data_IF_739844864448
#
_entry.id   IF_739844864448
#
_cell.length_a   1.000
_cell.length_b   1.000
_cell.length_c   1.000
_cell.angle_alpha   90.00
_cell.angle_beta   90.00
_cell.angle_gamma   90.00
#
_symmetry.space_group_name_H-M   'P 1'
#
loop_
_entity.id
_entity.type
_entity.pdbx_description
1 polymer ?
#
# COMPACT_ATOMS: atom_id res chain seq x y z
N UNK A 1 9.70 0.14 -25.36
CA UNK A 1 10.06 1.45 -26.25
C UNK A 1 10.54 2.46 -25.18
N UNK A 2 11.54 2.54 -24.48
CA UNK A 2 11.42 3.36 -23.18
C UNK A 2 12.65 4.24 -23.98
N UNK A 3 12.85 5.46 -23.58
CA UNK A 3 13.90 6.33 -23.64
C UNK A 3 14.52 7.56 -22.25
N UNK A 4 15.28 8.06 -21.88
CA UNK A 4 15.55 8.51 -20.78
C UNK A 4 16.30 9.75 -21.64
N UNK A 5 16.27 11.10 -20.65
CA UNK A 5 16.39 11.88 -20.81
C UNK A 5 16.54 12.65 -22.73
N UNK A 6 15.22 12.64 -22.92
CA UNK A 6 14.93 12.90 -24.50
C UNK A 6 14.78 14.19 -24.76
N UNK A 7 15.61 15.14 -25.67
CA UNK A 7 15.03 16.18 -25.80
C UNK A 7 13.83 16.75 -26.46
N UNK A 8 13.00 17.49 -26.08
CA UNK A 8 11.73 17.82 -26.40
C UNK A 8 11.43 18.99 -26.86
N UNK A 9 10.85 19.24 -28.48
CA UNK A 9 11.22 20.33 -29.00
C UNK A 9 9.67 20.98 -28.87
N UNK A 10 10.57 22.61 -28.23
CA UNK A 10 9.41 23.52 -27.88
C UNK A 10 8.75 24.12 -29.27
N UNK A 11 7.57 24.34 -29.65
CA UNK A 11 7.10 25.10 -30.56
C UNK A 11 8.14 26.32 -31.28
N UNK A 12 7.98 27.10 -32.12
CA UNK A 12 8.54 27.94 -32.83
C UNK A 12 8.31 29.36 -31.91
N UNK A 13 7.95 28.98 -30.55
CA UNK A 13 8.00 30.32 -29.79
C UNK A 13 9.25 30.21 -29.06
N UNK A 14 10.23 30.87 -29.72
CA UNK A 14 11.38 31.03 -28.76
C UNK A 14 11.18 31.90 -27.52
N UNK A 15 10.85 31.38 -26.45
CA UNK A 15 11.50 32.11 -25.01
C UNK A 15 12.72 32.24 -24.62
N UNK A 16 13.46 33.24 -25.18
CA UNK A 16 14.51 34.01 -24.75
C UNK A 16 14.80 33.63 -22.79
N UNK A 17 15.16 32.48 -22.99
CA UNK A 17 15.89 32.32 -21.62
C UNK A 17 17.09 32.24 -21.85
N UNK A 18 18.10 33.36 -21.22
CA UNK A 18 19.72 33.27 -21.52
C UNK A 18 20.48 32.63 -20.85
N UNK A 19 20.05 30.94 -20.97
CA UNK A 19 21.09 29.98 -21.05
C UNK A 19 20.46 28.74 -21.77
N UNK A 20 20.86 28.01 -22.78
CA UNK A 20 20.64 27.27 -23.69
C UNK A 20 20.50 26.22 -23.11
N UNK A 21 19.89 26.15 -22.08
CA UNK A 21 19.17 24.42 -21.51
C UNK A 21 18.64 24.04 -22.33
N UNK A 22 18.91 23.04 -23.08
CA UNK A 22 17.97 22.04 -23.91
C UNK A 22 17.02 21.24 -22.95
N UNK A 23 15.88 21.77 -22.92
CA UNK A 23 14.47 20.97 -22.31
C UNK A 23 14.83 19.82 -22.48
N UNK A 24 14.50 18.97 -21.48
CA UNK A 24 14.90 17.25 -21.58
C UNK A 24 13.48 16.64 -20.98
N UNK A 25 12.83 15.57 -21.43
CA UNK A 25 12.15 15.02 -20.54
C UNK A 25 12.99 13.52 -19.82
N UNK A 26 12.64 13.19 -18.70
CA UNK A 26 13.41 12.43 -17.96
C UNK A 26 13.31 11.14 -18.48
N UNK A 27 11.87 10.59 -18.63
CA UNK A 27 11.59 9.03 -19.63
C UNK A 27 10.70 9.55 -20.19
N UNK A 28 10.74 8.95 -21.69
CA UNK A 28 9.59 8.86 -22.57
C UNK A 28 9.11 7.81 -23.49
N UNK A 29 8.04 7.35 -23.32
CA UNK A 29 7.79 6.11 -24.21
C UNK A 29 7.34 6.08 -25.74
N UNK A 30 7.78 5.20 -26.07
CA UNK A 30 7.65 5.62 -27.73
C UNK A 30 6.15 4.35 -28.08
N UNK A 31 5.76 4.83 -28.58
CA UNK A 31 4.50 3.65 -29.58
C UNK A 31 5.02 2.87 -30.21
N UNK A 32 6.65 2.76 -30.60
CA UNK A 32 7.17 1.72 -30.95
C UNK A 32 9.01 1.41 -30.95
N UNK A 33 9.53 0.49 -31.32
CA UNK A 33 10.98 0.68 -31.47
C UNK A 33 11.11 1.42 -32.33
N UNK A 34 10.79 1.39 -33.66
CA UNK A 34 11.83 2.17 -34.27
C UNK A 34 11.57 3.36 -33.91
N UNK A 35 10.19 4.09 -33.68
CA UNK A 35 10.01 5.56 -33.06
C UNK A 35 11.00 5.73 -31.83
N UNK A 36 11.15 4.98 -30.87
CA UNK A 36 12.39 5.03 -29.88
C UNK A 36 13.94 5.34 -30.50
N UNK A 37 14.11 4.78 -31.50
CA UNK A 37 15.33 4.29 -31.89
C UNK A 37 15.48 5.85 -32.64
N UNK A 38 14.93 6.58 -33.84
CA UNK A 38 14.79 7.14 -34.15
C UNK A 38 14.24 8.73 -33.63
N UNK A 39 13.95 8.77 -32.45
CA UNK A 39 13.20 9.43 -31.41
C UNK A 39 12.19 10.34 -31.88
N UNK A 40 11.46 9.61 -33.19
CA UNK A 40 10.36 10.29 -33.21
C UNK A 40 9.44 11.17 -32.48
N UNK A 41 9.22 12.34 -31.99
CA UNK A 41 8.45 12.92 -31.31
C UNK A 41 6.79 13.16 -31.67
N UNK A 42 6.66 12.41 -33.10
CA UNK A 42 5.30 12.22 -33.31
C UNK A 42 4.64 10.90 -33.29
N UNK A 43 5.56 10.35 -32.37
CA UNK A 43 5.07 8.99 -31.90
C UNK A 43 5.44 8.59 -30.54
N UNK A 44 5.06 9.38 -30.23
CA UNK A 44 5.23 9.58 -28.24
C UNK A 44 3.81 9.29 -27.49
N UNK A 45 4.29 8.34 -26.87
CA UNK A 45 2.77 7.53 -26.23
C UNK A 45 2.27 8.55 -24.68
N UNK A 46 4.19 8.19 -24.16
CA UNK A 46 3.81 9.32 -22.80
C UNK A 46 5.28 10.04 -21.98
N UNK A 47 4.89 10.78 -21.78
CA UNK A 47 6.16 11.24 -20.91
C UNK A 47 6.27 11.43 -19.17
N UNK A 48 7.41 11.10 -18.56
CA UNK A 48 7.50 10.94 -17.40
C UNK A 48 8.50 12.57 -16.89
N UNK A 49 7.71 12.97 -15.68
CA UNK A 49 8.44 14.08 -15.12
C UNK A 49 8.94 13.77 -13.74
N UNK A 50 10.47 13.43 -13.73
CA UNK A 50 10.82 12.72 -12.50
C UNK A 50 11.21 13.79 -11.25
N UNK A 51 11.13 14.21 -10.23
CA UNK A 51 11.34 15.17 -9.31
C UNK A 51 12.36 14.75 -8.29
N UNK A 52 12.65 15.41 -7.46
CA UNK A 52 13.68 15.22 -6.53
C UNK A 52 12.21 14.98 -4.88
N UNK A 53 12.66 13.57 -4.10
CA UNK A 53 11.36 13.81 -2.52
C UNK A 53 11.01 15.22 -1.81
N UNK A 54 11.60 16.13 -2.21
CA UNK A 54 11.62 17.66 -1.87
C UNK A 54 10.54 18.72 -2.38
N UNK A 55 10.81 17.82 -3.53
CA UNK A 55 9.96 19.01 -4.66
C UNK A 55 8.57 18.67 -5.16
N UNK A 56 8.06 19.52 -4.68
CA UNK A 56 5.96 19.50 -5.42
C UNK A 56 5.63 20.04 -6.65
N UNK A 57 6.81 20.90 -6.98
CA UNK A 57 6.72 21.60 -8.39
C UNK A 57 7.11 20.72 -9.56
N UNK A 58 6.10 20.79 -10.37
CA UNK A 58 7.03 20.11 -11.62
C UNK A 58 5.48 20.06 -13.36
N UNK A 59 4.00 20.18 -12.81
CA UNK A 59 2.86 20.26 -13.23
C UNK A 59 3.23 20.72 -14.50
N UNK A 60 3.57 22.14 -14.71
CA UNK A 60 3.93 22.94 -15.63
C UNK A 60 4.69 22.46 -16.89
N UNK A 61 5.48 21.68 -15.61
CA UNK A 61 6.75 21.10 -17.45
C UNK A 61 6.02 19.99 -17.90
N UNK A 62 5.45 19.20 -17.37
CA UNK A 62 5.22 17.73 -17.76
C UNK A 62 4.16 18.60 -18.64
N UNK A 63 2.91 19.50 -18.69
CA UNK A 63 1.99 20.27 -19.46
C UNK A 63 2.82 20.24 -21.05
N UNK A 64 3.93 21.34 -20.71
CA UNK A 64 4.73 21.83 -21.79
C UNK A 64 5.46 20.52 -22.29
N UNK A 65 5.90 19.63 -21.94
CA UNK A 65 6.08 18.44 -22.69
C UNK A 65 5.08 17.63 -23.37
N UNK A 66 3.62 17.44 -22.67
CA UNK A 66 2.57 16.78 -23.39
C UNK A 66 1.76 17.27 -24.32
N UNK A 67 2.02 18.82 -24.80
CA UNK A 67 1.42 19.67 -25.46
C UNK A 67 2.68 19.89 -26.66
N UNK A 68 3.53 19.91 -26.43
CA UNK A 68 4.53 19.98 -27.63
C UNK A 68 5.40 18.81 -28.10
N UNK A 69 4.39 17.66 -27.81
CA UNK A 69 4.83 15.88 -28.47
C UNK A 69 3.37 15.41 -28.84
N UNK A 70 3.14 14.18 -29.14
CA UNK A 70 2.21 13.47 -29.99
C UNK A 70 1.78 12.79 -28.23
N UNK A 71 2.64 13.23 -26.94
CA UNK A 71 2.09 12.40 -25.87
C UNK A 71 0.70 12.49 -25.74
N UNK A 72 -0.21 11.18 -25.54
CA UNK A 72 -1.26 11.41 -24.80
C UNK A 72 -1.51 11.21 -23.39
N UNK A 73 -0.66 11.55 -22.50
CA UNK A 73 -0.61 12.00 -21.46
C UNK A 73 0.95 11.58 -20.66
N UNK A 74 0.79 12.09 -19.40
CA UNK A 74 2.16 12.24 -18.67
C UNK A 74 2.06 11.34 -16.90
N UNK A 75 2.84 11.19 -16.44
CA UNK A 75 3.22 11.03 -15.03
C UNK A 75 4.62 11.91 -14.72
N UNK A 76 3.75 12.64 -13.57
CA UNK A 76 5.19 13.36 -13.04
C UNK A 76 5.12 12.64 -11.62
N UNK A 77 6.45 12.38 -11.02
CA UNK A 77 6.64 11.50 -9.77
C UNK A 77 8.19 12.40 -9.11
N UNK A 78 8.00 12.31 -7.93
CA UNK A 78 8.86 12.61 -6.81
C UNK A 78 9.36 11.19 -6.23
N UNK A 79 9.42 10.19 -6.41
CA UNK A 79 9.58 9.08 -5.48
C UNK A 79 8.28 8.43 -4.40
N UNK A 80 7.99 9.47 -3.98
CA UNK A 80 7.08 9.58 -3.10
C UNK A 80 5.25 9.84 -2.81
N UNK A 81 5.19 10.83 -4.28
CA UNK A 81 3.97 10.50 -5.20
C UNK A 81 4.26 10.33 -6.34
N UNK A 82 2.86 9.55 -6.74
CA UNK A 82 2.76 9.75 -8.59
C UNK A 82 1.56 10.34 -8.58
N UNK A 83 1.46 11.07 -9.66
CA UNK A 83 0.25 11.26 -10.15
C UNK A 83 -0.08 11.25 -12.04
N UNK A 84 -1.07 10.65 -12.63
CA UNK A 84 -1.24 10.23 -13.79
C UNK A 84 -1.99 11.36 -14.45
N UNK A 85 -2.03 11.50 -15.57
CA UNK A 85 -2.28 12.96 -16.62
C UNK A 85 -2.69 12.56 -17.84
N UNK A 86 -3.45 12.92 -17.87
CA UNK A 86 -4.54 12.62 -19.55
C UNK A 86 -4.59 14.02 -20.00
N UNK A 87 -3.90 13.97 -21.71
CA UNK A 87 -3.98 15.29 -22.19
C UNK A 87 -5.70 15.37 -22.57
N UNK A 88 -6.27 16.98 -22.28
CA UNK A 88 -7.97 17.19 -22.48
C UNK A 88 -8.22 17.39 -24.00
N UNK A 89 -9.05 16.54 -23.99
CA UNK A 89 -10.17 16.75 -25.03
C UNK A 89 -10.58 18.05 -25.27
N UNK A 90 -10.68 18.79 -26.81
CA UNK A 90 -11.37 20.14 -26.82
C UNK A 90 -10.82 21.33 -26.94
N UNK A 91 -9.77 21.22 -26.83
CA UNK A 91 -8.63 22.77 -27.33
C UNK A 91 -8.55 23.64 -26.15
N UNK A 92 -8.99 23.10 -24.81
CA UNK A 92 -8.12 24.10 -23.88
C UNK A 92 -7.08 23.50 -23.46
N UNK A 93 -6.37 23.85 -22.91
CA UNK A 93 -4.63 23.79 -22.37
C UNK A 93 -4.91 23.31 -21.01
N UNK A 94 -4.73 21.70 -20.87
CA UNK A 94 -4.91 21.13 -19.62
C UNK A 94 -4.77 19.62 -19.39
N UNK A 95 -4.69 19.07 -18.37
CA UNK A 95 -4.84 18.10 -18.19
C UNK A 95 -5.54 17.70 -17.20
N UNK A 96 -6.12 16.31 -16.84
CA UNK A 96 -6.63 15.71 -16.11
C UNK A 96 -6.24 14.40 -15.61
N UNK A 97 -6.17 14.75 -14.40
CA UNK A 97 -6.20 14.13 -13.10
C UNK A 97 -6.56 12.27 -13.78
N UNK A 98 -5.96 11.34 -13.34
CA UNK A 98 -6.46 10.02 -13.94
C UNK A 98 -5.74 8.67 -12.90
N UNK A 99 -6.44 7.89 -12.23
CA UNK A 99 -6.12 6.91 -11.06
C UNK A 99 -5.31 6.17 -11.51
N UNK A 100 -4.84 5.58 -13.07
CA UNK A 100 -3.56 4.99 -13.20
C UNK A 100 -3.59 4.77 -14.65
N UNK A 101 -2.04 4.42 -15.02
CA UNK A 101 -1.98 4.24 -16.69
C UNK A 101 -2.46 3.56 -17.27
N UNK A 102 -2.76 3.93 -18.54
CA UNK A 102 -3.15 2.97 -19.38
C UNK A 102 -2.44 1.44 -20.07
N UNK A 103 -3.19 0.27 -19.64
CA UNK A 103 -2.83 -0.92 -20.70
C UNK A 103 -1.99 -0.75 -21.32
N UNK A 104 -1.06 -1.58 -21.59
CA UNK A 104 -0.68 -1.31 -23.01
C UNK A 104 -1.54 -2.30 -23.63
N UNK A 105 -2.07 -1.72 -24.92
CA UNK A 105 -2.81 -2.48 -26.19
C UNK A 105 -4.30 -1.96 -25.80
N UNK A 106 -4.02 -1.30 -24.70
CA UNK A 106 -5.93 -1.00 -24.55
C UNK A 106 -5.81 0.70 -24.31
N UNK A 107 -5.33 1.37 -24.35
CA UNK A 107 -5.50 2.43 -24.29
C UNK A 107 -6.01 3.55 -22.90
N UNK A 108 -6.38 4.53 -23.72
CA UNK A 108 -7.57 5.26 -22.44
C UNK A 108 -9.01 4.76 -22.18
N UNK A 109 -9.26 3.98 -23.12
CA UNK A 109 -10.50 3.17 -23.57
C UNK A 109 -10.50 1.98 -22.39
N UNK A 110 -9.49 1.23 -21.97
CA UNK A 110 -9.66 -0.22 -21.46
C UNK A 110 -9.60 0.24 -19.99
N UNK A 111 -9.54 1.16 -19.58
CA UNK A 111 -9.74 1.82 -17.93
C UNK A 111 -11.10 1.01 -17.37
N UNK A 112 -12.14 0.37 -18.44
CA UNK A 112 -13.17 0.19 -17.42
C UNK A 112 -13.58 -1.22 -16.99
N UNK A 113 -12.47 -2.04 -18.05
CA UNK A 113 -12.91 -3.29 -17.96
C UNK A 113 -12.23 -3.87 -16.59
N UNK A 114 -13.24 -4.75 -15.77
CA UNK A 114 -12.62 -4.76 -14.55
C UNK A 114 -11.40 -6.22 -14.71
N UNK A 115 -10.71 -6.54 -14.39
CA UNK A 115 -9.77 -7.39 -14.12
C UNK A 115 -10.35 -8.79 -13.02
N UNK A 116 -10.07 -10.16 -13.77
CA UNK A 116 -10.58 -11.09 -12.83
C UNK A 116 -8.93 -10.92 -11.14
N UNK A 117 -9.59 -11.53 -10.49
CA UNK A 117 -8.52 -10.98 -9.03
C UNK A 117 -7.36 -12.26 -9.34
N UNK A 118 -7.50 -12.70 -9.59
CA UNK A 118 -6.46 -13.80 -10.16
C UNK A 118 -5.39 -12.99 -11.05
N UNK A 119 -5.76 -12.30 -11.56
CA UNK A 119 -4.53 -11.42 -12.91
C UNK A 119 -4.11 -10.38 -11.94
N UNK A 120 -4.62 -10.02 -11.35
CA UNK A 120 -3.50 -8.86 -10.29
C UNK A 120 -2.47 -9.31 -9.89
N UNK A 121 -1.31 -8.21 -10.41
CA UNK A 121 -0.01 -8.55 -10.04
C UNK A 121 0.02 -8.35 -8.36
N UNK A 122 1.59 -8.68 -7.85
CA UNK A 122 2.06 -8.08 -6.82
C UNK A 122 2.37 -6.57 -7.20
N UNK A 123 2.41 -6.02 -6.18
CA UNK A 123 3.78 -5.11 -6.54
C UNK A 123 4.73 -4.79 -6.33
N UNK A 124 5.67 -4.41 -7.01
CA UNK A 124 7.18 -5.22 -6.60
C UNK A 124 7.60 -3.88 -5.53
N UNK A 125 7.16 -3.15 -5.09
CA UNK A 125 7.11 -2.14 -4.27
C UNK A 125 6.17 -1.58 -3.01
N UNK A 126 5.66 -2.56 -2.06
CA UNK A 126 4.75 -1.94 -1.53
C UNK A 126 4.79 -1.03 -0.42
N UNK A 127 5.90 0.10 -0.31
CA UNK A 127 6.30 0.83 -0.02
C UNK A 127 5.81 2.47 -0.68
N UNK A 128 6.13 2.17 -2.15
CA UNK A 128 6.13 3.48 -3.23
C UNK A 128 4.41 3.36 -2.60
N UNK A 129 3.71 2.27 -3.20
CA UNK A 129 2.12 1.78 -3.14
C UNK A 129 1.53 2.53 -2.06
N UNK A 130 2.11 2.14 -0.82
CA UNK A 130 1.62 2.88 0.53
C UNK A 130 1.66 4.21 0.34
N UNK A 131 3.01 4.86 -0.07
CA UNK A 131 3.16 6.36 0.08
C UNK A 131 2.48 7.01 -0.91
N UNK A 132 2.20 6.70 -2.24
CA UNK A 132 0.93 7.36 -2.84
C UNK A 132 -0.07 6.92 -2.67
N UNK A 133 -0.92 6.12 -1.36
CA UNK A 133 -2.05 6.24 -0.82
C UNK A 133 -1.93 7.54 0.30
N UNK A 134 -0.91 7.26 1.08
CA UNK A 134 -0.59 8.18 2.33
C UNK A 134 -1.03 9.55 1.75
N UNK A 135 -0.03 10.10 -0.01
CA UNK A 135 -0.11 11.48 0.07
C UNK A 135 -1.80 12.18 -0.82
N UNK A 136 -2.44 11.22 -1.40
CA UNK A 136 -3.87 11.11 -1.65
C UNK A 136 -4.60 11.45 -0.10
N UNK A 137 -4.58 10.69 0.92
CA UNK A 137 -4.98 10.83 1.94
C UNK A 137 -4.87 12.29 3.09
N UNK A 138 -3.45 12.23 2.96
CA UNK A 138 -3.03 13.56 3.80
C UNK A 138 -3.45 14.95 3.14
N UNK A 139 -3.11 15.11 1.82
CA UNK A 139 -3.45 16.43 1.33
C UNK A 139 -4.80 16.93 1.38
N UNK A 140 -5.71 16.49 1.99
CA UNK A 140 -7.51 16.99 1.83
C UNK A 140 -7.66 17.42 3.22
N UNK A 141 -7.13 18.10 3.89
CA UNK A 141 -7.54 18.97 4.79
C UNK A 141 -8.21 18.14 6.20
N UNK A 142 -8.31 17.13 6.45
CA UNK A 142 -8.74 16.39 7.96
C UNK A 142 -7.71 17.12 8.81
N UNK A 143 -8.32 17.48 9.36
CA UNK A 143 -8.14 17.92 10.89
C UNK A 143 -7.88 16.43 11.98
N UNK A 144 -8.21 15.22 11.56
CA UNK A 144 -7.86 14.40 11.99
C UNK A 144 -6.21 13.65 12.53
N UNK A 145 -6.12 13.54 14.04
CA UNK A 145 -4.95 12.92 14.39
C UNK A 145 -4.22 11.99 13.40
N UNK A 146 -3.36 11.86 12.95
CA UNK A 146 -2.54 11.15 12.51
C UNK A 146 -2.66 9.55 12.70
N UNK A 147 -3.12 8.78 13.45
CA UNK A 147 -3.43 8.08 14.43
C UNK A 147 -4.61 7.47 13.55
N UNK A 148 -5.43 8.02 13.28
CA UNK A 148 -6.95 7.71 12.55
C UNK A 148 -6.72 7.59 11.06
N UNK A 149 -5.64 8.38 10.64
CA UNK A 149 -4.84 7.89 9.42
C UNK A 149 -4.80 7.03 8.86
N UNK A 150 -3.90 6.41 9.92
CA UNK A 150 -3.14 5.46 9.80
C UNK A 150 -3.94 4.40 10.00
N UNK A 151 -4.82 4.12 11.08
CA UNK A 151 -5.85 3.07 10.74
C UNK A 151 -6.88 2.84 10.09
N UNK A 152 -7.19 4.12 9.67
CA UNK A 152 -8.41 4.28 8.07
C UNK A 152 -7.46 3.41 6.68
N UNK A 153 -5.67 3.58 7.26
CA UNK A 153 -5.66 2.71 5.66
C UNK A 153 -5.17 1.23 5.79
N UNK A 154 -5.36 0.88 7.41
CA UNK A 154 -5.45 -0.35 7.59
C UNK A 154 -6.69 -1.06 7.81
N UNK A 155 -7.95 -0.81 7.66
CA UNK A 155 -8.98 -0.84 7.14
C UNK A 155 -8.98 -0.93 6.05
N UNK A 156 -9.04 -0.01 5.41
CA UNK A 156 -8.86 -0.11 3.67
C UNK A 156 -8.27 -1.25 3.37
N UNK A 157 -6.88 -1.45 3.93
CA UNK A 157 -6.21 -2.91 2.89
C UNK A 157 -6.88 -4.34 3.66
N UNK A 158 -7.24 -3.73 4.90
CA UNK A 158 -8.31 -4.75 5.54
C UNK A 158 -9.03 -5.54 4.35
N UNK A 159 -10.21 -4.55 4.01
CA UNK A 159 -11.15 -4.32 3.24
C UNK A 159 -10.89 -4.58 1.89
N UNK A 160 -9.74 -4.27 1.04
CA UNK A 160 -9.17 -5.43 0.05
C UNK A 160 -8.79 -6.70 -0.05
N UNK A 161 -8.04 -6.91 1.28
CA UNK A 161 -7.63 -8.59 1.51
C UNK A 161 -9.12 -9.59 1.15
N UNK A 162 -9.53 -8.68 2.14
CA UNK A 162 -11.48 -9.42 2.31
C UNK A 162 -11.87 -9.52 1.19
N UNK A 163 -11.73 -8.73 -0.03
CA UNK A 163 -12.32 -8.55 -1.51
C UNK A 163 -11.36 -10.02 -2.05
N UNK A 164 -10.24 -9.34 -1.70
CA UNK A 164 -9.44 -10.74 -3.02
C UNK A 164 -9.21 -12.16 -2.43
N UNK A 165 -9.95 -12.50 -0.82
CA UNK A 165 -9.47 -13.90 -0.25
C UNK A 165 -11.27 -14.13 -0.33
N UNK A 166 -12.40 -13.30 -0.81
CA UNK A 166 -13.78 -13.79 -0.74
C UNK A 166 -13.66 -14.58 -2.12
N UNK A 167 -14.86 -15.25 -2.11
CA UNK A 167 -15.44 -16.11 -3.60
C UNK A 167 -15.71 -15.01 -4.78
N UNK A 168 -15.99 -15.59 -5.35
CA UNK A 168 -16.01 -14.88 -6.80
C UNK A 168 -14.43 -13.88 -7.72
N UNK A 169 -15.06 -14.11 -9.06
CA UNK A 169 -13.10 -14.00 -10.17
C UNK A 169 -13.42 -12.81 -10.15
N UNK A 170 -14.31 -11.40 -10.05
CA UNK A 170 -14.24 -9.94 -9.89
C UNK A 170 -13.76 -9.58 -8.95
N UNK A 171 -13.40 -8.42 -8.52
CA UNK A 171 -13.02 -7.67 -7.61
C UNK A 171 -14.18 -6.72 -7.34
N UNK A 172 -14.85 -6.62 -6.08
CA UNK A 172 -15.64 -5.57 -5.78
C UNK A 172 -14.79 -4.33 -5.56
N UNK A 173 -13.62 -4.35 -4.39
CA UNK A 173 -12.48 -3.50 -4.41
C UNK A 173 -12.34 -2.74 -5.76
N UNK A 174 -13.00 -2.19 -6.54
CA UNK A 174 -13.01 -1.86 -7.35
C UNK A 174 -13.65 -0.01 -7.79
N UNK A 175 -13.37 1.12 -8.67
CA UNK A 175 -13.47 1.86 -9.13
C UNK A 175 -13.24 2.13 -10.65
N UNK A 176 -14.31 2.33 -11.40
CA UNK A 176 -13.74 2.68 -12.50
C UNK A 176 -13.62 4.19 -13.57
N UNK A 177 -12.96 4.09 -14.02
CA UNK A 177 -12.47 5.78 -14.29
C UNK A 177 -13.70 6.73 -14.72
N UNK A 178 -14.46 6.23 -15.32
CA UNK A 178 -16.00 7.09 -14.93
C UNK A 178 -16.67 7.00 -13.71
N UNK A 179 -16.59 6.03 -12.79
CA UNK A 179 -17.25 6.34 -11.61
C UNK A 179 -16.22 7.40 -10.58
N UNK A 180 -15.05 6.94 -10.56
CA UNK A 180 -14.11 8.38 -10.21
C UNK A 180 -14.39 9.65 -10.67
N UNK A 181 -15.05 10.03 -11.63
CA UNK A 181 -15.24 11.60 -12.09
C UNK A 181 -15.95 12.08 -11.67
N UNK A 182 -17.26 11.66 -10.97
CA UNK A 182 -18.48 11.93 -10.14
C UNK A 182 -18.61 11.81 -8.44
N UNK A 183 -19.06 12.19 -8.32
CA UNK A 183 -19.43 12.47 -6.63
C UNK A 183 -19.64 11.38 -5.94
N UNK A 184 -21.06 11.14 -6.89
CA UNK A 184 -22.14 9.68 -6.93
C UNK A 184 -21.14 8.36 -6.93
N UNK A 185 -20.08 7.97 -7.95
CA UNK A 185 -19.37 7.00 -8.32
C UNK A 185 -18.44 6.79 -7.36
N UNK A 186 -17.62 8.37 -6.54
CA UNK A 186 -16.89 8.22 -5.89
C UNK A 186 -17.66 7.33 -4.11
N UNK A 187 -18.81 7.78 -4.13
CA UNK A 187 -19.96 7.56 -2.99
C UNK A 187 -20.54 6.21 -2.83
N UNK A 188 -20.47 5.41 -4.42
CA UNK A 188 -20.94 3.98 -4.36
C UNK A 188 -19.65 3.56 -4.13
N UNK A 189 -18.40 3.51 -5.01
CA UNK A 189 -17.35 3.04 -4.47
C UNK A 189 -17.02 2.63 -2.81
N UNK A 190 -16.98 3.87 -2.13
CA UNK A 190 -16.64 4.00 -0.56
C UNK A 190 -17.44 3.08 0.35
N UNK A 191 -18.75 3.43 -0.46
CA UNK A 191 -19.67 2.21 -0.12
C UNK A 191 -19.13 0.59 0.11
N UNK A 192 -19.18 0.37 -1.14
CA UNK A 192 -18.56 -0.76 -0.99
C UNK A 192 -17.30 -1.25 -0.07
N UNK A 193 -16.29 -0.38 0.20
CA UNK A 193 -15.35 -0.94 0.45
C UNK A 193 -15.41 -0.20 2.26
N UNK A 194 -17.05 0.31 2.73
CA UNK A 194 -17.41 0.11 3.99
C UNK A 194 -17.52 -0.95 4.10
N UNK A 195 -18.72 -1.65 3.11
CA UNK A 195 -19.12 -3.47 3.72
C UNK A 195 -17.89 -4.38 3.06
N UNK A 196 -16.82 -4.13 2.59
CA UNK A 196 -15.74 -4.75 2.91
C UNK A 196 -15.04 -5.07 4.13
N UNK A 197 -14.89 -3.77 4.29
CA UNK A 197 -14.24 -3.69 5.46
C UNK A 197 -15.41 -4.41 6.84
N UNK A 198 -16.76 -4.34 6.90
CA UNK A 198 -17.43 -4.73 7.65
C UNK A 198 -17.68 -6.43 7.73
N UNK A 199 -17.03 -6.62 6.65
CA UNK A 199 -17.37 -8.54 6.15
C UNK A 199 -16.16 -8.54 7.20
N UNK A 200 -15.29 -8.21 6.91
CA UNK A 200 -13.64 -8.52 7.57
C UNK A 200 -13.93 -8.60 8.88
N UNK A 201 -14.17 -7.47 9.65
CA UNK A 201 -14.51 -6.93 11.01
C UNK A 201 -15.37 -8.12 11.72
N UNK A 202 -16.30 -8.38 10.94
CA UNK A 202 -17.21 -9.18 11.63
C UNK A 202 -16.59 -10.59 11.91
N UNK A 203 -15.52 -11.03 11.20
CA UNK A 203 -14.82 -12.31 11.52
C UNK A 203 -13.80 -11.77 12.70
N UNK A 204 -13.66 -10.71 13.40
CA UNK A 204 -12.82 -10.27 14.15
C UNK A 204 -12.82 -9.88 15.81
N UNK A 205 -14.32 -9.51 16.21
CA UNK A 205 -15.41 -9.00 17.22
C UNK A 205 -14.05 -9.06 18.22
N UNK A 206 -13.08 -9.36 18.57
CA UNK A 206 -12.28 -9.21 19.54
C UNK A 206 -11.72 -7.89 19.05
N UNK A 207 -11.07 -7.38 17.91
CA UNK A 207 -9.93 -6.82 17.68
C UNK A 207 -10.64 -5.41 17.33
N UNK A 208 -11.98 -5.74 16.21
CA UNK A 208 -13.00 -4.36 15.53
C UNK A 208 -14.11 -4.25 16.80
N UNK A 209 -15.00 -3.04 16.61
CA UNK A 209 -16.24 -2.78 17.09
C UNK A 209 -17.07 -3.04 16.36
N UNK A 210 -18.60 -3.69 16.58
CA UNK A 210 -19.68 -3.70 15.25
C UNK A 210 -19.97 -2.43 14.63
N UNK A 211 -19.72 -1.38 15.36
CA UNK A 211 -19.83 0.11 14.47
C UNK A 211 -18.99 0.80 14.05
N UNK A 212 -17.69 -0.01 14.44
CA UNK A 212 -16.37 0.86 13.53
C UNK A 212 -16.26 0.73 12.20
N UNK A 213 -15.92 1.95 12.08
CA UNK A 213 -15.97 2.22 10.34
C UNK A 213 -14.49 2.97 9.50
N UNK A 214 -14.28 2.68 8.52
CA UNK A 214 -13.41 3.78 7.82
C UNK A 214 -13.99 5.32 8.00
N UNK A 215 -13.04 5.97 8.99
CA UNK A 215 -13.84 7.56 9.11
C UNK A 215 -13.36 8.57 7.91
N UNK A 216 -11.84 8.29 7.16
CA UNK A 216 -11.99 9.42 6.17
C UNK A 216 -13.02 8.97 4.90
N UNK A 217 -13.21 10.34 4.65
CA UNK A 217 -14.45 10.46 3.31
C UNK A 217 -14.31 10.11 2.52
N UNK A 218 -15.53 10.08 1.42
CA UNK A 218 -15.56 9.27 0.82
C UNK A 218 -14.70 9.28 -0.28
N UNK A 219 -13.79 10.48 -0.98
CA UNK A 219 -13.24 10.74 -1.89
C UNK A 219 -12.18 10.74 -1.49
N UNK A 220 -11.36 10.22 -0.42
CA UNK A 220 -10.36 9.58 0.07
C UNK A 220 -10.30 8.30 0.32
N UNK A 221 -11.39 7.25 0.66
CA UNK A 221 -11.48 5.83 -0.38
C UNK A 221 -11.27 5.79 -1.76
N UNK A 222 -12.13 6.29 -2.40
CA UNK A 222 -11.71 6.52 -3.63
C UNK A 222 -10.36 6.63 -4.58
N UNK A 223 -9.88 7.32 -4.06
CA UNK A 223 -8.37 7.49 -3.82
C UNK A 223 -7.31 6.29 -3.95
N UNK A 224 -7.82 6.26 -2.40
CA UNK A 224 -7.06 4.93 -2.32
C UNK A 224 -7.11 3.77 -3.03
N UNK A 225 -8.46 3.47 -3.14
CA UNK A 225 -9.02 2.52 -3.90
C UNK A 225 -8.29 2.87 -5.43
N UNK A 226 -8.45 3.76 -6.03
CA UNK A 226 -7.51 3.72 -6.86
C UNK A 226 -6.38 3.35 -7.49
N UNK A 227 -5.40 4.34 -6.21
CA UNK A 227 -3.69 3.26 -6.40
C UNK A 227 -3.87 1.91 -6.51
N UNK A 228 -4.75 1.43 -5.12
CA UNK A 228 -4.85 -0.22 -4.85
C UNK A 228 -5.43 -1.14 -5.63
N UNK A 229 -5.69 -0.75 -6.50
CA UNK A 229 -7.40 -1.53 -7.16
C UNK A 229 -6.24 -2.63 -8.27
N UNK A 230 -5.40 -2.19 -8.27
CA UNK A 230 -4.59 -2.84 -10.26
C UNK A 230 -3.87 -4.39 -9.31
N UNK A 231 -3.50 -4.21 -7.81
CA UNK A 231 -2.47 -5.02 -7.71
C UNK A 231 -3.44 -6.23 -6.60
N UNK A 232 -2.60 -7.29 -5.93
CA UNK A 232 -2.89 -8.37 -5.25
C UNK A 232 -1.81 -7.73 -3.82
N UNK A 233 -2.88 -8.10 -2.57
CA UNK A 233 -2.51 -7.66 -1.48
C UNK A 233 -2.23 -9.08 -0.56
N UNK A 234 -3.64 -9.71 -0.63
CA UNK A 234 -3.18 -10.97 0.14
C UNK A 234 -2.28 -12.05 -0.23
N UNK A 235 -1.83 -12.49 1.40
CA UNK A 235 -0.97 -13.50 1.34
C UNK A 235 -1.07 -14.31 1.07
N UNK A 236 -0.31 -15.31 0.52
CA UNK A 236 -0.52 -16.49 -0.04
C UNK A 236 0.24 -17.67 0.53
N UNK A 237 -0.36 -18.58 0.86
CA UNK A 237 0.49 -19.87 1.25
C UNK A 237 1.59 -20.34 1.04
N UNK A 238 1.83 -20.36 -0.11
CA UNK A 238 2.87 -20.52 -0.99
C UNK A 238 3.71 -19.31 -1.52
N UNK A 239 3.73 -17.79 -0.99
CA UNK A 239 5.22 -16.72 -1.28
C UNK A 239 6.23 -17.18 0.11
N UNK A 240 6.89 -17.40 -0.68
CA UNK A 240 8.62 -17.72 -0.01
C UNK A 240 8.73 -16.15 -0.42
N UNK A 241 7.77 -15.45 -0.47
CA UNK A 241 8.70 -13.85 -0.65
C UNK A 241 8.97 -13.42 0.82
N UNK A 242 9.49 -12.31 1.01
CA UNK A 242 9.85 -11.21 2.33
C UNK A 242 8.14 -10.40 2.28
N UNK A 243 7.44 -10.76 2.07
CA UNK A 243 6.24 -9.88 1.91
C UNK A 243 5.69 -9.77 3.21
N UNK A 244 5.64 -8.42 3.66
CA UNK A 244 5.48 -7.55 5.02
C UNK A 244 4.73 -6.31 4.75
N UNK A 245 3.22 -6.56 4.06
CA UNK A 245 2.30 -5.48 3.51
C UNK A 245 2.76 -4.43 5.03
N UNK A 246 2.47 -5.20 6.42
CA UNK A 246 1.55 -4.64 7.74
C UNK A 246 3.30 -3.77 8.24
N UNK A 247 4.30 -4.35 8.07
CA UNK A 247 5.32 -3.81 8.59
C UNK A 247 5.93 -2.39 7.65
N UNK A 248 5.40 -2.64 6.05
CA UNK A 248 5.76 -1.37 5.10
C UNK A 248 4.50 -0.52 5.55
N UNK A 249 3.31 -0.71 5.93
CA UNK A 249 2.30 0.26 6.03
C UNK A 249 2.20 0.71 7.00
N UNK A 250 2.66 0.32 8.12
CA UNK A 250 2.79 0.83 9.72
C UNK A 250 4.61 1.72 9.95
N UNK A 251 5.06 1.17 8.82
CA UNK A 251 6.92 2.89 8.62
C UNK A 251 6.06 3.50 7.67
N UNK A 252 5.47 3.26 6.65
CA UNK A 252 4.94 4.77 6.29
C UNK A 252 3.93 5.51 6.65
N UNK A 253 2.80 4.90 7.45
CA UNK A 253 1.52 5.80 8.22
C UNK A 253 2.09 6.19 9.77
N UNK A 254 3.06 5.20 10.58
CA UNK A 254 3.35 5.99 11.27
C UNK A 254 4.54 6.68 11.71
N UNK A 255 5.46 7.00 10.73
CA UNK A 255 7.26 6.72 11.01
C UNK A 255 6.68 8.97 11.20
N UNK A 256 6.21 9.43 10.58
CA UNK A 256 5.96 10.58 10.54
C UNK A 256 5.52 11.20 11.44
N UNK A 257 4.78 10.78 12.01
CA UNK A 257 3.77 11.86 13.30
C UNK A 257 3.43 10.96 14.71
N UNK A 258 3.98 9.91 15.18
CA UNK A 258 3.53 9.28 15.96
C UNK A 258 4.81 9.68 17.06
N UNK A 259 6.18 9.69 15.97
CA UNK A 259 7.43 10.26 16.82
C UNK A 259 7.79 11.26 17.55
N UNK A 260 6.77 12.22 17.23
CA UNK A 260 6.44 13.38 17.92
C UNK A 260 5.79 13.85 19.37
N UNK A 261 4.71 12.90 19.21
CA UNK A 261 3.99 13.15 20.33
C UNK A 261 3.66 12.17 21.64
N UNK A 262 4.38 11.15 21.67
CA UNK A 262 4.24 10.40 22.84
C UNK A 262 5.43 9.38 22.90
N UNK A 263 6.61 10.17 22.71
CA UNK A 263 8.13 9.54 22.89
C UNK A 263 8.22 7.77 22.55
N UNK A 264 6.83 7.53 22.29
CA UNK A 264 7.19 5.84 21.47
C UNK A 264 7.94 5.78 20.35
N UNK A 265 9.33 5.25 20.54
CA UNK A 265 10.26 5.12 19.52
C UNK A 265 9.63 3.24 19.22
N UNK A 266 9.59 3.15 17.64
CA UNK A 266 9.78 1.95 16.88
C UNK A 266 11.44 1.46 16.72
N UNK A 267 11.19 0.01 17.11
CA UNK A 267 12.09 -0.48 16.86
C UNK A 267 12.59 -0.82 15.73
N UNK A 268 14.00 -0.49 14.92
CA UNK A 268 14.10 -0.53 13.43
C UNK A 268 13.81 -1.89 13.10
N UNK A 269 13.71 -2.21 12.08
CA UNK A 269 13.26 -3.40 11.29
C UNK A 269 14.42 -4.55 11.56
N UNK A 270 15.71 -4.09 11.05
CA UNK A 270 17.03 -4.79 10.65
C UNK A 270 17.45 -4.95 12.18
N UNK A 271 17.23 -4.17 13.08
CA UNK A 271 17.46 -4.68 14.28
C UNK A 271 16.67 -6.02 15.20
N UNK A 272 15.12 -5.72 14.56
CA UNK A 272 13.96 -6.94 15.02
C UNK A 272 14.46 -8.11 14.22
N UNK A 273 14.70 -8.03 12.40
CA UNK A 273 15.26 -9.11 11.94
C UNK A 273 16.56 -9.57 12.57
N UNK A 274 17.80 -8.88 13.39
CA UNK A 274 18.69 -9.66 13.72
C UNK A 274 18.38 -10.27 15.23
N UNK A 275 17.71 -9.85 15.73
CA UNK A 275 17.61 -10.32 17.06
C UNK A 275 16.87 -11.76 17.29
N UNK A 276 15.62 -11.85 15.88
CA UNK A 276 14.76 -12.42 15.86
C UNK A 276 15.95 -13.95 15.21
N UNK A 277 16.45 -13.76 14.57
CA UNK A 277 17.72 -14.60 13.78
C UNK A 277 18.93 -14.94 14.97
N UNK A 278 19.42 -14.23 15.96
CA UNK A 278 19.84 -14.74 17.01
C UNK A 278 19.21 -15.56 18.08
N UNK A 279 17.85 -15.19 18.19
CA UNK A 279 16.65 -15.98 19.33
C UNK A 279 16.94 -17.31 18.37
N UNK A 280 16.64 -17.16 17.30
CA UNK A 280 16.08 -18.30 16.00
C UNK A 280 15.14 -19.59 16.88
N UNK A 281 13.83 -19.18 16.85
CA UNK A 281 12.86 -19.79 17.66
C UNK A 281 12.62 -21.06 16.91
N UNK A 282 11.94 -22.00 17.21
CA UNK A 282 12.13 -22.80 16.17
C UNK A 282 10.40 -23.29 16.52
N UNK A 283 9.65 -24.10 15.01
CA UNK A 283 8.17 -24.41 15.20
C UNK A 283 7.28 -25.11 15.93
N UNK A 284 6.65 -24.40 17.12
CA UNK A 284 5.92 -24.95 18.45
C UNK A 284 6.49 -24.36 19.53
N UNK A 285 8.01 -24.26 19.83
CA UNK A 285 8.47 -22.98 20.65
C UNK A 285 7.37 -21.80 20.76
N UNK A 286 7.11 -21.30 21.81
CA UNK A 286 6.55 -20.13 22.71
C UNK A 286 7.40 -18.91 22.42
N UNK A 287 7.11 -17.60 22.04
CA UNK A 287 7.40 -16.44 21.97
C UNK A 287 6.79 -15.24 22.58
N UNK A 288 7.36 -14.80 23.77
CA UNK A 288 6.60 -13.63 24.68
C UNK A 288 7.15 -12.47 24.59
N UNK A 289 6.79 -11.01 23.40
CA UNK A 289 7.21 -9.69 23.89
C UNK A 289 6.74 -9.31 24.84
N UNK A 290 7.04 -9.13 25.94
CA UNK A 290 6.23 -9.06 27.32
C UNK A 290 6.26 -6.84 27.15
N UNK A 291 6.69 -6.40 26.05
CA UNK A 291 6.49 -4.32 25.74
C UNK A 291 6.43 -4.67 24.67
N UNK A 292 5.44 -4.95 24.10
CA UNK A 292 5.16 -5.19 22.81
C UNK A 292 5.09 -4.26 21.84
N UNK A 293 4.63 -2.97 22.25
CA UNK A 293 4.02 -1.80 21.56
C UNK A 293 3.53 -1.84 20.34
N UNK A 294 3.76 -2.06 19.02
CA UNK A 294 2.91 -1.88 17.84
C UNK A 294 2.58 -3.44 17.39
N UNK A 295 3.65 -4.33 18.27
CA UNK A 295 3.64 -5.35 17.14
C UNK A 295 4.66 -5.60 16.79
N UNK A 296 5.97 -4.82 16.57
CA UNK A 296 7.45 -5.07 15.64
C UNK A 296 7.98 -6.35 15.74
N UNK A 297 8.17 -6.79 17.03
CA UNK A 297 8.72 -8.29 17.57
C UNK A 297 8.17 -9.51 16.91
N UNK A 298 6.49 -9.33 17.34
CA UNK A 298 5.84 -10.23 17.15
C UNK A 298 5.57 -10.70 15.86
N UNK A 299 5.58 -9.45 15.05
CA UNK A 299 5.36 -9.67 13.14
C UNK A 299 6.68 -10.09 12.80
N UNK A 300 7.62 -9.82 13.55
CA UNK A 300 9.37 -10.73 13.21
C UNK A 300 9.38 -11.54 13.23
N UNK A 301 8.77 -12.43 14.45
CA UNK A 301 9.13 -13.66 14.76
C UNK A 301 8.15 -14.27 13.73
N UNK A 302 6.57 -14.15 14.12
CA UNK A 302 5.76 -14.64 13.12
C UNK A 302 6.29 -14.88 11.42
N UNK A 303 6.90 -14.14 11.27
CA UNK A 303 7.40 -13.81 9.52
C UNK A 303 8.28 -14.75 9.54
N UNK A 304 9.61 -14.82 10.44
CA UNK A 304 10.59 -15.58 10.76
C UNK A 304 9.67 -17.11 10.62
N UNK A 305 9.34 -17.41 11.52
CA UNK A 305 8.99 -18.35 11.58
C UNK A 305 7.79 -19.60 10.03
N UNK A 306 7.30 -18.25 9.99
CA UNK A 306 6.29 -18.86 8.14
C UNK A 306 7.38 -18.95 7.17
N UNK A 307 8.26 -18.33 7.86
CA UNK A 307 9.66 -18.48 6.18
C UNK A 307 10.41 -20.26 6.60
N UNK A 308 10.47 -20.54 8.11
CA UNK A 308 11.28 -22.00 8.21
C UNK A 308 9.94 -23.08 7.76
N UNK A 309 8.43 -22.49 7.90
CA UNK A 309 7.68 -23.61 7.73
C UNK A 309 7.36 -24.06 5.84
N UNK A 310 7.59 -22.46 5.14
CA UNK A 310 7.79 -22.85 4.02
C UNK A 310 9.19 -23.46 3.20
N UNK A 311 9.94 -23.22 3.79
CA UNK A 311 11.51 -23.75 3.42
C UNK A 311 11.49 -25.05 4.10
N UNK A 312 10.48 -25.92 4.80
CA UNK A 312 10.56 -27.18 5.36
C UNK A 312 9.53 -28.07 4.69
N UNK A 313 8.50 -27.27 3.91
CA UNK A 313 7.26 -27.64 3.48
C UNK A 313 6.97 -27.84 1.92
N UNK A 314 6.40 -28.84 1.83
CA UNK A 314 5.44 -28.48 0.10
C UNK A 314 4.61 -27.45 -0.25
N UNK A 315 4.48 -27.05 -0.77
CA UNK A 315 3.71 -26.19 -1.38
C UNK A 315 2.35 -26.76 -1.03
N UNK A 316 1.05 -26.15 -0.74
CA UNK A 316 -0.02 -26.70 -0.88
C UNK A 316 -0.27 -27.94 -0.08
N UNK A 317 0.65 -28.33 0.65
CA UNK A 317 0.79 -29.35 1.18
C UNK A 317 0.14 -29.31 2.76
N UNK A 318 -0.91 -30.72 3.16
CA UNK A 318 -1.22 -30.50 4.69
C UNK A 318 -0.63 -30.80 5.92
N UNK A 319 0.96 -30.90 5.21
CA UNK A 319 1.79 -30.61 6.33
C UNK A 319 2.42 -29.34 7.07
N UNK A 320 2.42 -28.29 5.41
CA UNK A 320 2.19 -26.93 5.49
C UNK A 320 0.95 -26.23 6.53
N UNK A 321 -0.35 -26.36 5.63
CA UNK A 321 -1.05 -25.66 6.55
C UNK A 321 -1.35 -26.31 8.44
N UNK A 322 -0.98 -27.49 8.65
CA UNK A 322 -0.48 -27.69 9.92
C UNK A 322 0.14 -26.81 10.45
N UNK A 323 1.94 -26.76 10.18
CA UNK A 323 2.78 -26.03 10.61
C UNK A 323 2.23 -24.81 10.76
N UNK A 324 1.83 -23.77 9.54
CA UNK A 324 1.11 -22.65 9.82
C UNK A 324 0.36 -22.23 10.87
N UNK A 325 -0.85 -23.49 11.34
CA UNK A 325 -1.52 -23.58 12.35
C UNK A 325 -0.96 -23.63 13.60
N UNK A 326 0.28 -24.08 13.48
CA UNK A 326 1.15 -24.18 14.67
C UNK A 326 1.87 -23.09 15.60
N UNK A 327 2.32 -22.52 14.04
CA UNK A 327 2.68 -21.01 14.60
C UNK A 327 1.50 -19.92 14.82
N UNK A 328 0.25 -19.75 14.64
CA UNK A 328 0.13 -19.13 15.27
C UNK A 328 -0.49 -18.76 16.50
N UNK A 329 -0.06 -20.16 17.26
CA UNK A 329 -0.44 -20.06 18.90
C UNK A 329 1.09 -20.18 19.14
N UNK A 330 2.05 -19.66 18.52
CA UNK A 330 3.70 -19.47 18.84
C UNK A 330 3.49 -18.26 19.44
N UNK A 331 3.11 -17.31 18.94
CA UNK A 331 3.53 -15.31 19.09
C UNK A 331 2.77 -14.99 20.23
N UNK A 332 3.16 -14.58 21.23
CA UNK A 332 2.45 -13.57 22.63
C UNK A 332 3.24 -12.41 22.62
N UNK A 333 2.29 -11.22 23.01
CA UNK A 333 2.70 -9.70 23.26
C UNK A 333 1.90 -9.48 24.29
N UNK A 334 2.32 -8.86 25.50
CA UNK A 334 1.43 -7.74 26.17
C UNK A 334 2.24 -6.49 25.97
N UNK A 335 1.17 -5.62 25.80
CA UNK A 335 1.04 -4.44 25.94
C UNK A 335 0.31 -3.35 26.67
N UNK A 336 0.74 -2.25 27.52
CA UNK A 336 -0.54 -1.97 28.31
C UNK A 336 -1.16 -0.68 27.51
N UNK A 337 -0.88 0.03 26.75
CA UNK A 337 -1.97 0.81 25.67
C UNK A 337 -2.62 -0.17 24.82
N UNK A 338 -4.08 0.13 25.18
CA UNK A 338 -4.76 -0.35 24.38
C UNK A 338 -5.00 -0.62 22.95
N UNK A 339 -3.95 0.89 22.52
CA UNK A 339 -4.28 1.33 21.15
C UNK A 339 -3.11 0.18 20.65
N UNK A 340 -2.45 0.70 21.26
CA UNK A 340 -1.10 -0.06 20.49
C UNK A 340 -1.58 -2.04 20.65
N UNK A 341 -2.15 -2.74 21.40
CA UNK A 341 -2.17 -3.44 21.44
C UNK A 341 -3.42 -4.11 19.52
N UNK A 342 -4.10 -2.66 19.87
CA UNK A 342 -5.21 -3.10 18.61
C UNK A 342 -4.36 -2.93 17.47
N UNK A 343 -3.43 -2.01 17.09
CA UNK A 343 -2.34 -1.63 15.78
C UNK A 343 -1.57 -3.36 16.54
N UNK A 344 -1.03 -3.99 17.00
CA UNK A 344 -0.24 -5.22 16.83
C UNK A 344 -1.13 -6.18 16.47
N UNK A 345 -2.69 -6.49 16.65
CA UNK A 345 -3.61 -7.55 16.50
C UNK A 345 -3.86 -7.48 14.98
N UNK A 346 -3.97 -5.64 14.68
CA UNK A 346 -4.25 -5.74 13.31
C UNK A 346 -3.21 -6.00 12.09
N UNK A 347 -1.76 -5.90 12.73
CA UNK A 347 -0.20 -5.99 12.00
C UNK A 347 -0.84 -7.67 11.82
N UNK A 348 -0.74 -8.20 12.87
CA UNK A 348 -0.84 -9.96 12.61
C UNK A 348 -1.91 -10.57 11.86
N UNK A 349 -3.20 -9.77 11.90
CA UNK A 349 -4.36 -10.05 10.85
C UNK A 349 -3.70 -9.91 9.79
N UNK A 350 -3.02 -9.06 8.95
CA UNK A 350 -2.47 -8.84 7.85
C UNK A 350 -0.68 -9.63 7.42
N UNK A 351 -0.36 -10.34 8.27
CA UNK A 351 0.76 -11.10 8.03
C UNK A 351 0.04 -12.33 7.80
N UNK A 352 -1.19 -12.72 8.36
CA UNK A 352 -2.17 -13.96 8.19
C UNK A 352 -1.94 -15.06 9.53
N UNK A 353 -2.11 -13.79 10.61
CA UNK A 353 -1.89 -14.57 11.87
C UNK A 353 -3.43 -14.03 12.25
N UNK A 354 -4.17 -15.13 13.43
CA UNK A 354 -5.16 -15.01 13.77
C UNK A 354 -5.25 -14.10 15.34
N UNK A 355 -3.87 -13.11 15.03
CA UNK A 355 -4.49 -12.13 16.53
C UNK A 355 -4.54 -12.55 17.85
N UNK A 356 -4.55 -13.92 18.25
CA UNK A 356 -4.86 -14.45 18.94
C UNK A 356 -3.46 -14.45 20.19
N UNK A 357 -2.44 -13.92 20.21
CA UNK A 357 -1.51 -13.85 20.98
C UNK A 357 -1.25 -12.48 21.35
N UNK A 358 -2.18 -11.63 21.09
CA UNK A 358 -1.70 -9.98 21.44
C UNK A 358 -2.81 -9.75 22.45
N UNK A 359 -2.19 -9.49 23.98
CA UNK A 359 -3.10 -9.16 24.88
C UNK A 359 -2.53 -7.20 25.72
N UNK A 360 -4.18 -7.09 25.63
CA UNK A 360 -3.99 -5.55 26.71
C UNK A 360 -3.54 -5.96 28.35
N UNK A 361 -1.89 -5.62 29.21
CA UNK A 361 -2.02 -6.12 30.27
C UNK A 361 -0.55 -5.09 30.64
N UNK A 362 0.12 -5.03 31.86
CA UNK A 362 1.08 -4.31 32.73
C UNK A 362 1.73 -5.68 32.58
N UNK A 363 2.76 -6.04 31.64
CA UNK A 363 3.60 -7.23 32.37
C UNK A 363 4.69 -6.92 33.63
N UNK A 364 4.57 -5.67 34.30
CA UNK A 364 5.39 -5.86 35.58
C UNK A 364 4.49 -5.60 36.40
N UNK A 365 3.05 -6.26 36.03
CA UNK A 365 2.29 -6.60 37.65
C UNK A 365 2.65 -7.82 38.37
N UNK A 366 1.98 -8.39 39.20
CA UNK A 366 2.06 -9.50 40.02
C UNK A 366 1.25 -10.60 38.99
N UNK A 367 2.30 -11.88 39.14
CA UNK A 367 1.95 -13.18 38.06
C UNK A 367 0.04 -13.92 38.32
N UNK A 368 -0.14 -13.14 39.31
CA UNK A 368 -1.89 -13.21 39.61
C UNK A 368 -2.34 -12.33 38.83
N UNK A 369 -2.21 -10.93 38.49
CA UNK A 369 -2.96 -10.24 37.82
C UNK A 369 -2.80 -10.37 35.92
N UNK A 370 -1.72 -11.40 35.69
CA UNK A 370 -1.29 -11.31 34.11
C UNK A 370 -2.79 -12.13 33.61
N UNK A 371 -2.82 -11.94 32.54
CA UNK A 371 -3.98 -13.00 31.69
C UNK A 371 -3.56 -14.44 32.13
N UNK A 372 -4.85 -15.27 32.81
CA UNK A 372 -4.34 -16.55 33.06
C UNK A 372 -3.96 -17.46 31.79
N UNK A 373 -4.24 -17.15 30.04
CA UNK A 373 -3.85 -17.66 29.14
C UNK A 373 -2.68 -17.06 28.46
N UNK A 374 -1.96 -16.41 28.92
CA UNK A 374 -0.53 -15.90 28.87
C UNK A 374 0.27 -16.74 29.78
N UNK A 375 -0.20 -16.45 30.95
CA UNK A 375 0.78 -17.30 32.33
C UNK A 375 0.68 -18.96 31.70
N UNK A 376 -0.53 -19.54 31.45
CA UNK A 376 -0.71 -20.96 30.77
C UNK A 376 0.70 -21.27 29.80
N UNK A 377 0.56 -20.59 28.77
CA UNK A 377 1.61 -20.97 28.25
C UNK A 377 2.85 -20.39 27.40
N UNK A 378 3.35 -19.31 28.28
CA UNK A 378 4.52 -18.12 28.12
C UNK A 378 5.54 -18.32 29.64
N UNK A 379 5.06 -18.68 30.76
CA UNK A 379 5.46 -18.82 31.66
C UNK A 379 5.05 -20.19 32.68
#
# INVERSE_FOLDING_TARGET
NIAREVPVQQGSKILLSTDEAEIRADIVVYANKKACLERDQGNILFVVECKKPTVTEGYTQLVSYIYNTSAIGGVWTNGEGMYVYKKRNGGEIGLDEILTLPRYREGWSGGDSIPSKSSLPRPHNVRFLLSACHNKLYGRGMENEDFDLAMDMVRILLAKIQDETAPGDFPRFWITERDFQTAEGRKHAATEIQKLFREYANQFPDVFDPYEKIQVGDDCIAEAVGVLKNWSLAARNDDADDWDLMGETYEQFTHINLKRQQGQFFTNRLVIDMMVKILDPEIGEHTLDPAGGSGGFATGIFRYLRRKVISRTTPNSPARDRQLNIIKDSVYLVEIAARLVKIAKCAMLLTGDGQSGMTRGNSLDLYENLDPWIVSRCI
#
